data_IF_658383060326
#
_entry.id   IF_658383060326
#
_cell.length_a   1.000
_cell.length_b   1.000
_cell.length_c   1.000
_cell.angle_alpha   90.00
_cell.angle_beta   90.00
_cell.angle_gamma   90.00
#
_symmetry.space_group_name_H-M   'P 1'
#
loop_
_entity.id
_entity.type
_entity.pdbx_description
1 polymer ?
#
# COMPACT_ATOMS: atom_id res chain seq x y z
N UNK A 1 -11.59 -23.81 -7.04
CA UNK A 1 -10.84 -24.43 -8.18
C UNK A 1 -9.98 -24.13 -7.79
N UNK A 2 -8.95 -25.49 -7.99
CA UNK A 2 -7.94 -25.70 -7.33
C UNK A 2 -6.47 -25.19 -8.53
N UNK A 3 -6.17 -23.97 -7.91
CA UNK A 3 -4.63 -23.70 -8.43
C UNK A 3 -3.77 -24.58 -9.03
N UNK A 4 -3.41 -25.00 -10.13
CA UNK A 4 -2.37 -25.54 -10.88
C UNK A 4 -1.04 -25.24 -9.55
N UNK A 5 -0.36 -26.52 -9.53
CA UNK A 5 1.04 -26.27 -8.55
C UNK A 5 1.77 -25.47 -9.48
N UNK A 6 2.11 -25.53 -10.52
CA UNK A 6 2.89 -24.23 -11.28
C UNK A 6 1.85 -22.29 -10.73
N UNK A 7 1.44 -22.26 -11.22
CA UNK A 7 0.69 -21.18 -10.51
C UNK A 7 1.29 -20.51 -9.60
N UNK A 8 0.58 -21.44 -7.99
CA UNK A 8 1.75 -21.12 -6.80
C UNK A 8 3.26 -20.69 -7.00
N UNK A 9 3.91 -21.63 -7.59
CA UNK A 9 5.13 -21.39 -7.91
C UNK A 9 5.16 -19.78 -8.04
N UNK A 10 4.13 -19.30 -9.32
CA UNK A 10 4.26 -17.65 -9.77
C UNK A 10 3.84 -16.78 -9.08
N UNK A 11 3.31 -16.83 -8.45
CA UNK A 11 2.52 -16.28 -7.58
C UNK A 11 3.32 -15.21 -5.86
N UNK A 12 3.58 -14.24 -6.04
CA UNK A 12 4.36 -13.68 -5.18
C UNK A 12 4.70 -12.14 -5.64
N UNK A 13 5.55 -12.05 -6.59
CA UNK A 13 6.08 -10.16 -7.40
C UNK A 13 4.55 -9.57 -7.09
N UNK A 14 3.28 -10.24 -7.33
CA UNK A 14 1.97 -9.14 -7.59
C UNK A 14 1.39 -9.19 -6.26
N UNK A 15 1.39 -9.78 -5.32
CA UNK A 15 0.93 -9.94 -3.97
C UNK A 15 2.50 -8.84 -2.98
N UNK A 16 3.14 -8.82 -3.30
CA UNK A 16 4.44 -7.93 -2.64
C UNK A 16 4.25 -6.89 -3.33
N UNK A 17 3.78 -6.73 -4.73
CA UNK A 17 2.65 -5.28 -4.74
C UNK A 17 1.62 -5.01 -4.60
N UNK A 18 0.70 -5.36 -4.25
CA UNK A 18 -0.24 -4.93 -3.31
C UNK A 18 -0.35 -5.09 -2.01
N UNK A 19 0.49 -5.45 -1.15
CA UNK A 19 1.34 -5.10 0.18
C UNK A 19 1.79 -4.24 0.50
N UNK A 20 2.60 -3.49 -0.71
CA UNK A 20 3.39 -2.56 -0.68
C UNK A 20 2.65 -1.48 -0.90
N UNK A 21 1.36 -1.37 -1.47
CA UNK A 21 0.30 -0.66 -1.76
C UNK A 21 -0.46 -0.45 -0.60
N UNK A 22 -0.71 -1.90 0.20
CA UNK A 22 -1.66 -1.40 1.01
C UNK A 22 -0.89 -0.37 2.33
N UNK A 23 0.19 -0.17 2.75
CA UNK A 23 0.46 0.53 3.61
C UNK A 23 -0.18 2.28 3.25
N UNK A 24 0.93 3.15 3.32
CA UNK A 24 0.57 4.78 3.39
C UNK A 24 -0.27 4.97 2.09
N UNK A 25 -0.15 4.97 1.00
CA UNK A 25 -1.57 5.25 0.44
C UNK A 25 -3.12 4.48 0.23
N UNK A 26 -3.12 3.14 1.02
CA UNK A 26 -4.36 3.02 1.19
C UNK A 26 -4.90 3.38 2.50
N UNK A 27 -3.93 2.52 3.60
CA UNK A 27 -4.27 3.01 5.36
C UNK A 27 -4.49 4.59 5.47
N UNK A 28 -3.60 5.48 4.65
CA UNK A 28 -3.66 6.56 5.04
C UNK A 28 -4.02 7.48 4.18
N UNK A 29 -4.27 7.37 2.96
CA UNK A 29 -4.64 8.34 2.06
C UNK A 29 -6.00 7.94 1.56
N UNK A 30 -6.08 7.02 1.01
CA UNK A 30 -7.74 6.52 1.09
C UNK A 30 -8.55 6.99 2.21
N UNK A 31 -8.18 6.61 3.36
CA UNK A 31 -8.87 6.66 4.57
C UNK A 31 -9.18 7.64 4.98
N UNK A 32 -8.35 9.02 4.69
CA UNK A 32 -7.98 9.98 4.68
C UNK A 32 -8.76 11.25 3.71
N UNK A 33 -8.95 10.71 2.67
CA UNK A 33 -9.71 10.96 1.71
C UNK A 33 -11.08 10.85 1.86
N UNK A 34 -11.65 9.78 2.08
CA UNK A 34 -12.81 9.36 2.98
C UNK A 34 -13.34 10.23 4.11
N UNK A 35 -12.49 10.13 5.04
CA UNK A 35 -12.75 10.68 6.14
C UNK A 35 -13.02 12.38 5.81
N UNK A 36 -12.19 13.24 4.74
CA UNK A 36 -11.95 14.69 5.02
C UNK A 36 -12.80 14.96 3.76
N UNK A 37 -13.60 14.10 2.81
CA UNK A 37 -13.86 14.78 1.52
C UNK A 37 -14.80 13.24 1.16
N UNK A 38 -15.52 12.52 1.78
CA UNK A 38 -16.33 11.75 1.84
C UNK A 38 -15.92 10.95 0.54
N UNK A 39 -16.92 10.66 -0.57
CA UNK A 39 -16.80 10.17 -1.65
C UNK A 39 -16.10 11.23 -2.69
N UNK A 40 -16.00 12.38 -2.60
CA UNK A 40 -15.88 13.32 -3.47
C UNK A 40 -14.34 13.52 -4.22
N UNK A 41 -13.21 12.60 -3.52
CA UNK A 41 -12.12 12.45 -4.49
C UNK A 41 -12.04 10.57 -5.21
N UNK A 42 -13.20 10.13 -4.94
CA UNK A 42 -13.48 9.04 -5.05
C UNK A 42 -12.61 8.17 -6.79
N UNK A 43 -13.43 9.48 -7.47
CA UNK A 43 -12.94 9.73 -8.99
C UNK A 43 -11.63 9.49 -9.72
N UNK A 44 -10.78 10.67 -8.62
CA UNK A 44 -9.72 10.59 -8.89
C UNK A 44 -8.71 9.35 -8.46
N UNK A 45 -8.86 8.90 -7.06
CA UNK A 45 -8.82 7.20 -6.41
C UNK A 45 -8.58 6.32 -7.89
N UNK A 46 -9.43 6.25 -8.38
CA UNK A 46 -9.94 4.67 -9.73
C UNK A 46 -9.41 5.76 -10.66
N UNK A 47 -9.16 6.87 -11.14
CA UNK A 47 -8.02 7.14 -12.46
C UNK A 47 -6.82 7.09 -12.45
N UNK A 48 -6.23 7.34 -10.80
CA UNK A 48 -5.34 7.12 -10.91
C UNK A 48 -4.18 6.13 -10.64
N UNK A 49 -5.22 4.91 -9.99
CA UNK A 49 -5.23 3.29 -10.33
C UNK A 49 -5.66 2.86 -12.13
N UNK A 50 -6.35 3.45 -12.59
CA UNK A 50 -6.35 3.37 -14.31
C UNK A 50 -4.93 3.76 -15.41
N UNK A 51 -4.53 4.65 -15.10
CA UNK A 51 -3.58 5.61 -15.72
C UNK A 51 -2.54 4.82 -15.55
N UNK A 52 -2.18 4.59 -13.91
CA UNK A 52 -0.58 4.04 -13.95
C UNK A 52 -0.71 2.42 -14.15
N UNK A 53 -1.44 1.83 -14.34
CA UNK A 53 -1.79 0.37 -14.42
C UNK A 53 -0.58 -0.15 -15.62
N UNK A 54 -0.38 0.83 -16.71
CA UNK A 54 0.28 0.04 -18.09
C UNK A 54 1.55 0.20 -17.39
N UNK A 55 1.87 1.14 -16.62
CA UNK A 55 3.12 1.63 -16.19
C UNK A 55 4.13 0.57 -14.81
N UNK A 56 3.16 -0.41 -14.41
CA UNK A 56 3.52 -1.50 -13.54
C UNK A 56 3.30 -2.71 -14.22
N UNK A 57 2.14 -3.10 -15.00
CA UNK A 57 2.03 -4.24 -15.66
C UNK A 57 3.36 -4.18 -16.85
N UNK A 58 3.49 -3.23 -17.48
CA UNK A 58 4.83 -3.72 -18.69
C UNK A 58 6.05 -4.07 -17.72
N UNK A 59 6.43 -3.65 -16.35
CA UNK A 59 7.52 -4.30 -15.82
C UNK A 59 7.63 -6.00 -15.30
N UNK A 60 6.50 -6.34 -15.18
CA UNK A 60 6.34 -7.92 -14.76
C UNK A 60 6.35 -8.67 -16.10
N UNK A 61 5.68 -7.66 -17.45
CA UNK A 61 6.15 -8.26 -18.61
C UNK A 61 7.48 -8.36 -19.66
N UNK A 62 8.20 -7.34 -18.98
CA UNK A 62 9.53 -7.00 -19.60
C UNK A 62 10.31 -8.00 -18.86
N UNK A 63 10.64 -7.94 -17.15
CA UNK A 63 10.90 -9.05 -16.16
C UNK A 63 10.49 -10.46 -17.20
N UNK A 64 9.83 -11.30 -17.55
CA UNK A 64 9.32 -11.96 -17.71
C UNK A 64 10.21 -12.54 -18.89
N UNK A 65 10.10 -11.71 -20.03
CA UNK A 65 10.26 -11.70 -21.28
C UNK A 65 11.99 -11.76 -21.87
N UNK A 66 12.52 -10.66 -21.11
CA UNK A 66 13.55 -10.41 -21.22
C UNK A 66 14.84 -11.45 -20.21
N UNK A 67 14.05 -11.83 -19.15
CA UNK A 67 14.42 -12.68 -17.94
C UNK A 67 15.54 -11.06 -17.06
N UNK A 68 15.65 -10.13 -17.65
CA UNK A 68 16.52 -9.40 -17.40
C UNK A 68 15.22 -7.85 -15.97
N UNK A 69 16.00 -7.48 -15.67
CA UNK A 69 15.01 -6.33 -14.69
C UNK A 69 14.87 -4.88 -15.22
N UNK A 70 14.34 -4.37 -15.16
CA UNK A 70 14.02 -2.80 -15.71
C UNK A 70 15.14 -2.26 -15.62
N UNK A 71 16.01 -2.37 -14.16
CA UNK A 71 17.35 -1.39 -14.10
C UNK A 71 18.26 -1.46 -15.51
N UNK A 72 18.49 -3.59 -15.72
CA UNK A 72 19.24 -3.65 -17.03
C UNK A 72 18.78 -3.12 -18.25
N UNK A 73 17.38 -2.76 -18.40
CA UNK A 73 16.64 -2.28 -19.18
C UNK A 73 17.37 -0.64 -19.73
N UNK A 74 17.13 0.27 -18.22
CA UNK A 74 17.62 1.47 -18.78
C UNK A 74 18.91 1.42 -18.67
N UNK A 75 20.06 0.57 -18.55
CA UNK A 75 21.08 0.24 -18.87
C UNK A 75 21.65 0.21 -20.08
N UNK A 76 20.44 -0.46 -20.75
CA UNK A 76 20.38 -0.60 -22.37
C UNK A 76 20.10 0.87 -23.65
N UNK A 77 19.37 1.44 -22.41
CA UNK A 77 19.33 3.29 -23.09
C UNK A 77 20.36 3.58 -23.16
N UNK A 78 21.30 3.74 -21.76
CA UNK A 78 22.56 4.35 -21.93
C UNK A 78 22.84 4.74 -20.48
N UNK A 79 24.27 4.87 -19.80
CA UNK A 79 24.69 4.92 -18.46
C UNK A 79 24.22 6.25 -17.98
N UNK A 80 23.38 7.24 -18.64
CA UNK A 80 22.69 8.67 -18.62
C UNK A 80 21.07 8.33 -17.32
N UNK A 81 20.73 7.09 -18.35
CA UNK A 81 19.56 7.23 -17.66
C UNK A 81 19.16 6.15 -16.30
N UNK A 82 20.75 5.14 -16.51
CA UNK A 82 20.48 4.86 -14.67
C UNK A 82 21.13 5.75 -14.01
N UNK A 83 21.94 7.03 -14.28
CA UNK A 83 22.49 7.72 -13.36
C UNK A 83 20.78 8.82 -13.23
N UNK A 84 20.10 9.11 -14.17
CA UNK A 84 18.94 9.54 -13.94
C UNK A 84 17.69 8.33 -12.74
N UNK A 85 17.98 7.51 -12.50
CA UNK A 85 17.48 6.71 -12.11
C UNK A 85 17.93 6.81 -10.36
N UNK A 86 19.08 7.10 -10.55
CA UNK A 86 19.79 7.00 -9.43
C UNK A 86 19.35 7.82 -8.53
N UNK A 87 19.69 9.20 -8.95
CA UNK A 87 18.54 10.65 -8.64
C UNK A 87 17.82 10.37 -8.27
N UNK A 88 16.78 9.98 -9.04
CA UNK A 88 15.26 9.99 -8.63
C UNK A 88 15.14 9.20 -7.35
N UNK A 89 15.70 7.58 -7.31
CA UNK A 89 15.67 7.02 -6.07
C UNK A 89 16.28 7.59 -5.23
N UNK A 90 17.25 8.18 -4.72
CA UNK A 90 17.90 8.87 -3.81
C UNK A 90 17.02 10.24 -3.36
N UNK A 91 16.97 11.01 -4.32
CA UNK A 91 15.34 11.75 -3.70
C UNK A 91 14.54 11.37 -3.51
N UNK A 92 13.48 10.38 -3.54
CA UNK A 92 12.20 9.63 -3.32
C UNK A 92 12.47 9.13 -1.86
N UNK A 93 13.88 8.17 -1.29
CA UNK A 93 13.75 7.30 -0.81
C UNK A 93 13.57 8.13 0.78
N UNK A 94 14.34 9.53 0.70
CA UNK A 94 14.25 9.74 1.86
C UNK A 94 12.93 9.81 2.37
N UNK A 95 11.81 10.62 1.32
CA UNK A 95 10.96 10.98 1.62
C UNK A 95 9.60 9.50 1.55
N UNK A 96 9.93 8.93 1.48
CA UNK A 96 8.86 7.16 1.47
C UNK A 96 9.89 6.96 3.23
N UNK A 97 11.09 6.77 3.23
CA UNK A 97 11.14 6.36 4.47
C UNK A 97 10.99 7.25 5.58
N UNK A 98 10.84 8.53 5.69
CA UNK A 98 10.23 8.93 6.90
C UNK A 98 8.83 8.65 6.68
N UNK A 99 7.85 8.39 5.79
CA UNK A 99 6.51 8.13 5.53
C UNK A 99 6.24 7.00 6.03
N UNK A 100 6.80 6.11 5.75
CA UNK A 100 6.31 4.65 6.35
C UNK A 100 7.28 4.90 7.34
N UNK A 101 8.20 4.89 8.03
CA UNK A 101 8.88 4.98 9.20
C UNK A 101 8.01 5.76 10.60
N UNK A 102 7.29 6.84 9.98
CA UNK A 102 6.77 7.58 10.57
C UNK A 102 5.34 6.79 10.85
N UNK A 103 4.37 6.35 10.24
CA UNK A 103 3.36 6.13 10.38
C UNK A 103 3.65 3.93 10.61
N UNK A 104 4.79 3.39 10.59
CA UNK A 104 4.91 2.04 11.49
C UNK A 104 5.33 2.19 12.33
N UNK A 105 6.24 3.43 12.97
CA UNK A 105 6.65 3.95 14.78
C UNK A 105 5.53 4.36 15.05
N UNK A 106 4.06 4.67 14.66
CA UNK A 106 2.65 5.20 15.79
C UNK A 106 2.47 3.92 16.03
N UNK A 107 2.15 2.90 14.72
CA UNK A 107 1.46 1.87 15.13
C UNK A 107 2.38 1.07 16.40
N UNK A 108 3.64 1.00 16.33
CA UNK A 108 4.27 0.55 17.27
C UNK A 108 4.14 0.99 18.33
N UNK A 109 4.20 2.09 18.72
CA UNK A 109 3.69 3.39 19.89
C UNK A 109 2.64 2.78 20.22
N UNK A 110 1.11 2.62 19.62
CA UNK A 110 0.10 2.26 20.21
C UNK A 110 0.21 0.65 20.54
N UNK A 111 1.09 0.07 19.67
CA UNK A 111 0.72 -1.29 20.35
C UNK A 111 1.75 -1.42 21.79
N UNK A 112 2.78 -1.22 21.83
CA UNK A 112 3.21 -1.04 23.31
C UNK A 112 3.24 -0.16 24.32
N UNK A 113 2.15 0.84 23.81
CA UNK A 113 1.56 1.80 24.61
C UNK A 113 3.16 2.73 25.34
N UNK A 114 3.95 3.17 24.65
CA UNK A 114 5.29 3.65 24.84
C UNK A 114 5.61 4.50 23.81
N UNK A 115 4.99 5.85 24.14
CA UNK A 115 5.56 7.34 23.51
C UNK A 115 6.58 7.89 23.61
N UNK A 116 7.87 7.23 22.70
CA UNK A 116 8.90 7.81 22.50
C UNK A 116 9.45 7.26 21.30
N UNK A 117 8.71 8.87 20.39
CA UNK A 117 8.55 8.94 18.92
C UNK A 117 10.57 8.20 18.10
N UNK A 118 11.42 8.99 18.67
CA UNK A 118 12.88 8.48 18.21
C UNK A 118 13.29 7.11 18.53
N UNK A 119 13.10 6.77 19.47
CA UNK A 119 13.22 5.50 20.68
C UNK A 119 12.55 4.15 19.05
N UNK A 120 11.35 4.34 19.03
CA UNK A 120 10.32 3.30 18.68
C UNK A 120 10.62 3.14 16.69
N UNK A 121 11.09 4.72 15.80
CA UNK A 121 11.88 5.17 14.89
C UNK A 121 12.94 4.27 14.59
N UNK A 122 13.75 4.21 15.68
CA UNK A 122 15.05 3.13 15.45
C UNK A 122 14.68 2.13 15.57
N UNK A 123 14.27 1.68 16.90
CA UNK A 123 14.07 0.10 16.79
C UNK A 123 13.37 -0.75 15.72
N UNK A 124 12.44 -0.05 15.46
CA UNK A 124 11.75 0.12 13.63
C UNK A 124 12.62 -0.18 12.78
N UNK A 125 13.90 0.65 12.19
CA UNK A 125 14.97 0.13 11.57
C UNK A 125 15.80 -0.53 11.64
N UNK A 126 15.96 -0.76 13.46
CA UNK A 126 16.87 -1.91 13.68
C UNK A 126 16.23 -2.95 13.09
N UNK A 127 14.80 -3.68 13.17
CA UNK A 127 14.19 -4.83 12.80
C UNK A 127 14.25 -5.48 11.57
N UNK A 128 13.87 -4.04 10.64
CA UNK A 128 14.01 -3.87 9.12
C UNK A 128 15.25 -4.38 8.78
N UNK A 129 16.63 -3.94 8.78
CA UNK A 129 17.67 -3.95 9.35
C UNK A 129 18.34 -5.64 8.95
N UNK A 130 18.23 -6.06 10.58
CA UNK A 130 17.98 -7.44 10.88
C UNK A 130 17.38 -8.17 9.92
N UNK A 131 15.87 -8.35 9.64
CA UNK A 131 15.21 -9.83 8.97
C UNK A 131 15.39 -9.24 7.79
N UNK A 132 16.22 -8.05 7.39
CA UNK A 132 16.53 -8.11 5.77
C UNK A 132 18.23 -8.70 5.45
N UNK A 133 18.86 -8.69 6.49
CA UNK A 133 20.06 -9.47 7.04
C UNK A 133 20.34 -10.52 6.71
N UNK A 134 18.83 -11.01 7.54
CA UNK A 134 18.87 -12.42 7.84
C UNK A 134 18.30 -13.42 6.56
N UNK A 135 16.97 -12.72 6.69
CA UNK A 135 15.92 -13.55 5.85
C UNK A 135 16.33 -13.22 4.03
N UNK A 136 16.54 -12.29 4.06
CA UNK A 136 16.80 -11.93 2.62
C UNK A 136 15.15 -12.07 1.69
N UNK A 137 15.17 -12.35 0.05
CA UNK A 137 13.67 -12.22 0.12
C UNK A 137 12.82 -13.11 0.17
N UNK A 138 13.39 -14.31 0.71
CA UNK A 138 12.62 -15.63 1.61
C UNK A 138 11.52 -15.49 2.22
N UNK A 139 12.21 -14.49 3.69
CA UNK A 139 11.57 -14.19 4.64
C UNK A 139 10.74 -13.42 4.40
N UNK A 140 10.56 -11.66 3.32
CA UNK A 140 10.18 -11.00 3.24
C UNK A 140 8.65 -11.84 2.38
N UNK A 141 8.90 -12.42 1.07
CA UNK A 141 7.87 -12.93 0.23
C UNK A 141 6.80 -13.91 1.11
N UNK A 142 7.39 -14.48 2.72
CA UNK A 142 6.26 -15.25 3.01
C UNK A 142 5.76 -14.25 4.27
N UNK A 143 6.21 -13.35 4.92
CA UNK A 143 5.77 -12.95 5.82
C UNK A 143 4.59 -11.99 5.60
N UNK A 144 5.54 -11.08 4.23
CA UNK A 144 4.09 -10.38 3.40
C UNK A 144 3.03 -11.05 2.92
N UNK A 145 2.94 -12.32 2.59
CA UNK A 145 1.78 -12.79 2.22
C UNK A 145 0.98 -13.16 3.48
N UNK A 146 1.16 -13.76 4.39
CA UNK A 146 0.52 -13.73 5.89
C UNK A 146 -0.14 -12.36 6.29
N UNK A 147 0.89 -11.24 6.32
CA UNK A 147 0.12 -9.95 6.89
C UNK A 147 -0.49 -9.63 5.92
N UNK A 148 -0.64 -9.34 4.67
CA UNK A 148 -1.16 -8.90 3.89
C UNK A 148 -2.56 -9.64 3.19
N UNK A 149 -2.96 -10.68 3.98
CA UNK A 149 -3.90 -11.73 3.92
C UNK A 149 -4.94 -11.43 4.85
N UNK A 150 -4.32 -11.27 6.22
CA UNK A 150 -4.61 -10.73 7.30
C UNK A 150 -5.48 -8.95 7.36
N UNK A 151 -4.72 -8.20 6.92
CA UNK A 151 -5.02 -6.96 6.14
C UNK A 151 -5.93 -7.12 5.31
N UNK A 152 -6.07 -7.81 4.38
CA UNK A 152 -7.08 -8.08 3.26
C UNK A 152 -8.15 -8.16 4.08
N UNK A 153 -8.30 -9.55 4.65
CA UNK A 153 -9.69 -10.07 5.02
C UNK A 153 -9.92 -9.23 6.09
N UNK A 154 -9.72 -8.39 6.75
CA UNK A 154 -10.20 -8.10 7.71
C UNK A 154 -10.72 -6.19 7.22
N UNK A 155 -10.11 -5.85 6.27
CA UNK A 155 -10.31 -4.89 5.43
C UNK A 155 -11.90 -5.06 5.03
N UNK A 156 -11.78 -6.94 4.18
CA UNK A 156 -13.13 -6.51 3.25
C UNK A 156 -14.02 -6.84 4.59
N UNK A 157 -14.07 -7.54 5.84
CA UNK A 157 -15.03 -7.71 6.81
C UNK A 157 -15.49 -6.29 7.13
N UNK A 158 -14.70 -5.33 7.74
CA UNK A 158 -14.70 -3.76 7.99
C UNK A 158 -15.65 -3.37 7.22
N UNK A 159 -15.35 -3.34 5.82
CA UNK A 159 -15.93 -2.77 4.73
C UNK A 159 -17.26 -3.03 4.59
N UNK A 160 -17.71 -4.50 4.25
CA UNK A 160 -18.82 -5.14 4.17
C UNK A 160 -19.74 -4.93 5.44
N UNK A 161 -19.04 -4.98 6.47
CA UNK A 161 -20.24 -4.85 8.18
C UNK A 161 -20.56 -3.39 8.11
N UNK A 162 -19.53 -2.39 7.53
CA UNK A 162 -19.47 -1.05 7.81
C UNK A 162 -20.50 -0.64 6.73
N UNK A 163 -20.54 -1.06 5.63
CA UNK A 163 -22.19 -0.89 4.18
C UNK A 163 -23.28 -1.77 4.90
N UNK A 164 -22.79 -2.57 5.69
CA UNK A 164 -24.41 -3.27 6.37
C UNK A 164 -25.14 -2.50 7.89
N UNK A 165 -23.91 -1.93 8.23
CA UNK A 165 -24.47 -0.53 9.37
C UNK A 165 -25.07 0.73 8.51
N UNK A 166 -24.35 0.59 7.51
CA UNK A 166 -25.23 2.15 6.79
C UNK A 166 -24.14 3.32 7.60
N UNK A 167 -23.82 4.28 6.71
CA UNK A 167 -23.29 5.41 6.84
C UNK A 167 -24.01 6.45 8.01
N UNK A 168 -22.74 7.15 9.18
CA UNK A 168 -22.88 7.36 9.84
C UNK A 168 -23.21 8.95 9.49
N UNK A 169 -22.89 9.48 8.68
CA UNK A 169 -23.59 10.82 8.25
C UNK A 169 -24.31 10.81 6.86
N UNK A 170 -24.74 11.91 6.39
CA UNK A 170 -25.00 11.70 4.93
C UNK A 170 -23.94 12.00 4.07
N UNK A 171 -23.72 10.74 3.04
CA UNK A 171 -22.21 10.76 1.82
C UNK A 171 -23.01 12.10 0.95
N UNK A 172 -21.29 12.73 0.82
CA UNK A 172 -21.65 13.13 -0.82
C UNK A 172 -20.25 13.08 -1.18
N UNK A 173 -21.23 12.96 -2.64
CA UNK A 173 -19.77 12.60 -3.70
C UNK A 173 -19.13 14.44 -4.91
N UNK A 174 -19.86 15.28 -4.04
CA UNK A 174 -19.23 16.68 -4.28
C UNK A 174 -18.05 17.17 -3.86
N UNK A 175 -17.29 17.33 -4.19
CA UNK A 175 -16.22 18.40 -3.57
C UNK A 175 -16.98 19.57 -2.82
N UNK A 176 -15.64 20.00 -1.63
CA UNK A 176 -16.22 21.52 -1.27
C UNK A 176 -16.01 22.45 -1.97
N UNK A 177 -16.73 23.51 -2.31
CA UNK A 177 -16.82 24.73 -2.99
C UNK A 177 -15.68 25.68 -3.30
N UNK A 178 -14.38 25.39 -1.93
CA UNK A 178 -13.22 26.21 -2.36
C UNK A 178 -12.36 25.46 -2.66
N UNK A 179 -12.59 23.52 -2.70
CA UNK A 179 -11.49 23.26 -3.05
C UNK A 179 -10.31 23.81 -3.83
N UNK A 180 -11.02 23.61 -5.31
CA UNK A 180 -9.92 24.42 -6.22
C UNK A 180 -9.19 26.06 -5.93
N UNK A 181 -9.37 26.55 -4.67
CA UNK A 181 -8.60 27.55 -4.49
C UNK A 181 -8.12 27.25 -3.16
N UNK A 182 -8.55 26.51 -2.32
CA UNK A 182 -7.86 25.69 -1.01
C UNK A 182 -6.46 25.04 -1.47
N UNK A 183 -5.49 25.84 -1.19
CA UNK A 183 -4.29 24.67 -1.45
C UNK A 183 -3.53 23.58 -0.68
N UNK A 184 -4.25 23.67 0.13
CA UNK A 184 -4.00 22.62 1.23
C UNK A 184 -4.89 21.17 0.41
N UNK A 185 -6.20 21.40 0.13
CA UNK A 185 -6.86 20.48 -0.60
C UNK A 185 -5.80 20.14 -1.58
N UNK A 186 -5.84 20.88 -3.14
CA UNK A 186 -4.94 20.69 -4.05
C UNK A 186 -3.40 19.96 -3.75
N UNK A 187 -2.78 20.71 -2.80
CA UNK A 187 -1.74 19.60 -2.55
C UNK A 187 -2.06 18.46 -1.91
N UNK A 188 -2.95 17.76 -1.01
CA UNK A 188 -3.32 16.59 -0.90
C UNK A 188 -4.13 15.69 -2.14
N UNK A 189 -4.94 16.36 -3.39
CA UNK A 189 -4.70 15.40 -4.50
C UNK A 189 -4.06 15.17 -4.86
N UNK A 190 -2.98 15.76 -5.50
CA UNK A 190 -1.57 16.07 -5.91
C UNK A 190 -1.10 14.49 -5.34
N UNK A 191 -0.78 14.46 -3.79
CA UNK A 191 0.16 13.67 -3.12
C UNK A 191 -0.79 12.39 -3.49
N UNK A 192 -2.14 12.56 -2.95
CA UNK A 192 -2.89 11.33 -3.67
C UNK A 192 -2.83 10.67 -4.15
N UNK A 193 -3.44 11.28 -5.70
CA UNK A 193 -2.91 10.80 -7.54
C UNK A 193 -1.47 10.26 -7.44
N UNK A 194 -0.41 11.08 -6.61
CA UNK A 194 1.08 11.00 -6.97
C UNK A 194 1.38 9.61 -6.45
N UNK A 195 0.58 9.10 -5.47
CA UNK A 195 1.18 7.81 -4.64
C UNK A 195 -0.34 6.84 -4.80
N UNK A 196 -1.24 7.06 -5.33
CA UNK A 196 -2.10 5.94 -5.64
C UNK A 196 -1.70 5.34 -6.88
N UNK A 197 -1.47 3.77 -6.97
CA UNK A 197 -1.78 2.90 -5.91
C UNK A 197 -0.04 3.03 -5.39
N UNK A 198 0.83 3.35 -5.76
CA UNK A 198 2.15 3.57 -5.28
C UNK A 198 2.96 4.64 -6.18
N UNK A 199 4.08 4.49 -6.06
CA UNK A 199 4.97 5.98 -6.70
C UNK A 199 5.34 5.07 -8.03
N UNK A 200 5.84 5.61 -9.16
CA UNK A 200 5.90 4.83 -10.27
C UNK A 200 7.16 4.10 -10.90
N UNK A 201 8.05 4.50 -9.05
CA UNK A 201 9.74 3.89 -8.91
C UNK A 201 9.56 2.80 -8.68
N UNK A 202 8.72 2.00 -7.74
CA UNK A 202 8.29 1.13 -7.48
C UNK A 202 8.06 -0.01 -8.82
N UNK A 203 7.67 0.19 -9.75
CA UNK A 203 8.03 -1.06 -10.94
C UNK A 203 9.04 -1.49 -11.21
N UNK A 204 10.04 -0.27 -11.41
CA UNK A 204 11.28 -1.54 -11.11
C UNK A 204 11.60 -2.83 -10.52
N UNK A 205 10.90 -2.33 -9.23
CA UNK A 205 10.65 -3.48 -7.98
C UNK A 205 10.36 -4.69 -8.05
N UNK A 206 9.14 -4.49 -8.75
CA UNK A 206 8.33 -5.66 -9.20
C UNK A 206 9.46 -5.72 -10.56
N UNK A 207 9.97 -5.97 -11.46
CA UNK A 207 10.69 -6.76 -11.80
C UNK A 207 12.03 -7.33 -11.30
N UNK A 208 12.15 -6.77 -10.58
CA UNK A 208 13.16 -7.80 -9.35
C UNK A 208 12.92 -8.50 -8.66
N UNK A 209 11.62 -8.74 -8.27
CA UNK A 209 11.20 -9.72 -7.62
C UNK A 209 10.48 -10.60 -8.39
N UNK A 210 9.80 -10.39 -9.73
CA UNK A 210 9.39 -11.14 -10.65
C UNK A 210 11.12 -12.37 -11.23
N UNK A 211 12.00 -11.61 -11.03
CA UNK A 211 13.19 -12.64 -11.51
C UNK A 211 13.81 -13.10 -9.81
N UNK A 212 13.44 -12.56 -8.55
CA UNK A 212 13.86 -13.41 -7.74
C UNK A 212 13.06 -14.58 -7.21
N UNK A 213 11.82 -14.20 -7.78
CA UNK A 213 10.76 -15.91 -7.42
C UNK A 213 11.11 -16.68 -8.30
N UNK A 214 11.63 -17.02 -9.78
CA UNK A 214 12.15 -17.31 -11.20
C UNK A 214 12.75 -18.11 -10.09
N UNK A 215 14.08 -17.37 -9.45
CA UNK A 215 15.25 -18.04 -8.84
C UNK A 215 14.61 -18.65 -7.65
N UNK A 216 13.83 -18.45 -6.60
CA UNK A 216 13.36 -19.05 -5.74
C UNK A 216 12.61 -20.29 -5.90
N UNK A 217 12.00 -20.33 -6.86
CA UNK A 217 10.98 -21.41 -7.14
C UNK A 217 11.37 -22.24 -8.45
N UNK A 218 12.76 -22.03 -8.95
CA UNK A 218 13.41 -22.72 -10.27
C UNK A 218 12.63 -22.54 -11.02
N UNK A 219 11.39 -22.19 -11.58
CA UNK A 219 10.31 -21.80 -11.98
C UNK A 219 10.32 -20.82 -13.07
N UNK A 220 9.82 -21.04 -14.10
CA UNK A 220 9.66 -19.73 -15.61
C UNK A 220 8.33 -19.84 -15.69
N UNK A 221 7.64 -19.30 -15.30
CA UNK A 221 6.20 -18.97 -15.24
C UNK A 221 6.04 -18.40 -17.14
N UNK A 222 5.16 -18.96 -17.25
CA UNK A 222 4.85 -18.29 -18.84
C UNK A 222 4.35 -16.69 -18.78
N UNK A 223 4.33 -16.10 -19.88
CA UNK A 223 4.07 -14.74 -19.43
C UNK A 223 1.99 -14.92 -18.95
N UNK A 224 1.45 -15.62 -19.63
CA UNK A 224 0.20 -15.61 -18.60
C UNK A 224 0.32 -15.93 -17.41
N UNK A 225 0.94 -16.23 -16.88
CA UNK A 225 1.10 -16.72 -15.75
C UNK A 225 1.29 -15.30 -14.20
N UNK A 226 2.39 -14.83 -15.51
CA UNK A 226 3.22 -13.79 -14.03
C UNK A 226 2.11 -12.29 -14.59
N UNK A 227 1.45 -12.16 -15.91
CA UNK A 227 0.20 -11.46 -15.85
C UNK A 227 -0.80 -11.49 -14.98
N UNK A 228 -1.20 -12.63 -14.72
CA UNK A 228 -2.28 -13.26 -13.86
C UNK A 228 -1.79 -12.94 -12.34
N UNK A 229 -0.49 -13.06 -12.13
CA UNK A 229 -0.02 -12.91 -10.47
C UNK A 229 -0.26 -11.20 -10.35
N UNK A 230 0.59 -11.04 -11.39
CA UNK A 230 0.77 -8.84 -11.32
C UNK A 230 -1.21 -8.47 -11.01
N UNK A 231 -1.66 -8.58 -12.25
CA UNK A 231 -3.09 -8.12 -12.33
C UNK A 231 -4.07 -8.84 -11.13
N UNK A 232 -3.89 -10.02 -10.59
CA UNK A 232 -4.47 -9.92 -9.29
C UNK A 232 -3.98 -9.21 -8.24
N UNK A 233 -2.79 -8.69 -8.06
CA UNK A 233 -1.93 -8.28 -7.13
C UNK A 233 -2.41 -6.57 -7.38
N UNK A 234 -2.49 -5.80 -8.17
CA UNK A 234 -2.62 -4.79 -8.43
C UNK A 234 -4.67 -4.57 -8.28
N UNK A 235 -5.34 -5.76 -8.88
CA UNK A 235 -6.99 -5.77 -9.05
C UNK A 235 -7.07 -5.30 -7.39
N UNK A 236 -6.58 -6.11 -6.43
CA UNK A 236 -6.82 -5.98 -5.12
C UNK A 236 -6.66 -4.68 -4.62
N UNK A 237 -5.10 -4.04 -4.92
CA UNK A 237 -4.77 -2.72 -4.39
C UNK A 237 -5.81 -1.94 -4.40
N UNK A 238 -6.23 -2.36 -6.04
CA UNK A 238 -7.30 -0.76 -6.49
C UNK A 238 -8.57 -1.19 -5.77
N UNK A 239 -9.08 -2.19 -5.60
CA UNK A 239 -10.19 -2.68 -5.00
C UNK A 239 -10.04 -2.02 -3.11
N UNK A 240 -9.22 -2.23 -2.79
CA UNK A 240 -8.76 -2.03 -1.01
C UNK A 240 -8.62 -0.58 -1.02
N UNK A 241 -7.97 -0.02 -2.38
CA UNK A 241 -8.19 1.72 -2.19
C UNK A 241 -9.68 2.73 -2.08
N UNK A 242 -10.73 1.72 -2.71
CA UNK A 242 -12.29 2.10 -2.45
C UNK A 242 -12.56 1.47 -0.93
N UNK A 243 -12.69 0.59 -0.68
CA UNK A 243 -12.73 -0.06 1.00
C UNK A 243 -12.33 0.87 2.20
N UNK A 244 -10.88 1.79 1.67
CA UNK A 244 -10.15 2.31 2.80
C UNK A 244 -11.19 3.70 2.40
N UNK A 245 -11.82 4.10 1.38
CA UNK A 245 -12.05 5.57 1.21
C UNK A 245 -13.61 5.31 1.75
N UNK A 246 -14.15 4.30 1.62
CA UNK A 246 -15.22 4.02 1.75
C UNK A 246 -15.26 4.15 3.68
N UNK A 247 -14.32 3.09 3.89
CA UNK A 247 -14.51 3.25 5.80
C UNK A 247 -14.08 4.45 6.49
N UNK A 248 -13.21 5.27 6.19
CA UNK A 248 -13.21 6.80 6.27
C UNK A 248 -14.29 7.63 6.27
N UNK A 249 -14.92 7.80 5.04
CA UNK A 249 -16.59 8.19 4.50
C UNK A 249 -17.45 8.26 5.28
N UNK A 250 -17.82 6.53 5.88
CA UNK A 250 -18.78 6.24 6.62
C UNK A 250 -18.29 5.93 8.05
N UNK A 251 -17.15 6.43 8.80
CA UNK A 251 -17.12 5.92 9.80
C UNK A 251 -16.67 7.53 10.60
N UNK A 252 -15.78 8.34 9.49
CA UNK A 252 -15.52 9.65 10.24
C UNK A 252 -16.14 10.94 9.56
N UNK A 253 -16.16 10.55 7.96
CA UNK A 253 -16.76 11.92 7.55
C UNK A 253 -18.11 12.42 8.30
N UNK A 254 -17.93 13.57 9.07
CA UNK A 254 -19.01 14.03 9.55
C UNK A 254 -19.17 13.94 11.24
N UNK A 255 -18.14 13.07 11.38
CA UNK A 255 -18.21 12.80 12.69
C UNK A 255 -17.70 13.44 14.11
N UNK A 256 -16.89 14.61 13.27
CA UNK A 256 -16.80 15.78 14.23
C UNK A 256 -15.13 15.76 14.88
N UNK A 257 -14.86 14.28 14.97
CA UNK A 257 -13.16 14.05 15.06
C UNK A 257 -12.92 13.99 13.82
N UNK A 258 -11.85 15.00 13.72
CA UNK A 258 -10.78 14.79 12.23
C UNK A 258 -9.62 13.58 12.57
N UNK A 259 -9.10 13.18 11.45
CA UNK A 259 -8.19 12.41 11.99
C UNK A 259 -7.20 12.88 11.95
N UNK A 260 -5.68 12.20 12.97
CA UNK A 260 -4.90 13.27 14.10
C UNK A 260 -3.90 13.26 13.10
N UNK A 261 -2.93 14.29 12.87
CA UNK A 261 -2.27 14.76 12.34
C UNK A 261 -0.97 14.16 13.27
N UNK A 262 -1.29 13.71 14.30
CA UNK A 262 -0.17 12.90 15.44
C UNK A 262 0.13 11.47 14.78
N UNK A 263 1.25 10.90 14.14
CA UNK A 263 1.67 9.57 14.01
C UNK A 263 0.86 8.46 14.98
N UNK A 264 1.14 8.45 16.53
CA UNK A 264 0.48 8.13 17.14
C UNK A 264 -0.98 7.50 17.20
N UNK A 265 -1.53 8.73 17.32
CA UNK A 265 -3.07 8.84 17.19
C UNK A 265 -3.55 8.81 15.90
N UNK A 266 -3.01 9.26 15.20
CA UNK A 266 -3.10 8.49 13.61
C UNK A 266 -3.49 7.25 13.52
N UNK A 267 -2.67 6.10 13.71
CA UNK A 267 -2.13 4.57 13.75
C UNK A 267 -3.36 4.21 14.85
N UNK A 268 -3.77 4.84 16.10
CA UNK A 268 -5.11 4.85 16.70
C UNK A 268 -6.05 4.78 15.92
N UNK A 269 -6.58 5.63 15.41
CA UNK A 269 -7.64 6.67 14.39
C UNK A 269 -7.93 4.95 13.57
N UNK A 270 -6.61 5.02 12.92
CA UNK A 270 -6.64 3.67 11.91
C UNK A 270 -7.28 2.47 12.63
N UNK A 271 -6.49 1.73 13.35
CA UNK A 271 -6.96 0.77 13.84
C UNK A 271 -8.52 0.80 14.84
N UNK A 272 -8.94 1.79 15.30
CA UNK A 272 -10.42 2.00 15.36
C UNK A 272 -11.53 1.83 14.14
N UNK A 273 -11.29 2.13 13.09
CA UNK A 273 -11.99 2.04 12.47
C UNK A 273 -12.84 0.54 12.12
N UNK A 274 -11.15 -0.21 12.39
CA UNK A 274 -11.51 -2.15 12.30
C UNK A 274 -12.26 -2.57 13.95
N UNK A 275 -12.10 -1.74 14.83
CA UNK A 275 -12.41 -2.20 16.37
C UNK A 275 -13.64 -1.73 16.30
N UNK A 276 -13.85 -0.59 15.94
CA UNK A 276 -15.66 -0.39 16.29
C UNK A 276 -16.50 -0.93 15.02
N UNK A 277 -16.25 -1.60 14.32
CA UNK A 277 -17.31 -2.32 13.25
C UNK A 277 -17.00 -3.69 13.22
N UNK A 278 -15.47 -4.03 13.73
CA UNK A 278 -15.32 -5.52 13.86
C UNK A 278 -15.62 -6.21 15.70
N UNK A 279 -15.46 -5.42 16.36
CA UNK A 279 -15.29 -5.53 17.76
C UNK A 279 -14.22 -5.43 18.52
N UNK A 280 -13.78 -5.16 19.58
CA UNK A 280 -12.53 -4.77 20.38
C UNK A 280 -11.45 -5.42 20.17
N UNK A 281 -12.06 -6.85 20.33
CA UNK A 281 -10.99 -8.24 19.80
C UNK A 281 -10.03 -7.66 18.41
N UNK A 282 -10.64 -7.43 17.95
CA UNK A 282 -9.78 -7.23 16.46
C UNK A 282 -9.01 -6.06 16.59
N UNK A 283 -8.89 -5.23 17.50
CA UNK A 283 -7.75 -4.25 17.87
C UNK A 283 -6.30 -4.70 17.64
N UNK A 284 -6.25 -5.75 18.74
CA UNK A 284 -4.94 -6.39 18.79
C UNK A 284 -3.81 -6.73 17.59
N UNK A 285 -5.17 -7.50 16.80
CA UNK A 285 -4.89 -8.35 15.32
C UNK A 285 -4.59 -7.28 14.27
N UNK A 286 -5.57 -6.39 14.15
CA UNK A 286 -5.31 -4.79 13.08
C UNK A 286 -3.71 -4.43 13.28
N UNK A 287 -3.57 -4.05 14.63
CA UNK A 287 -2.72 -3.09 15.16
C UNK A 287 -1.09 -3.87 14.71
N UNK A 288 -1.07 -4.92 14.96
CA UNK A 288 -0.25 -6.27 14.98
C UNK A 288 0.29 -6.33 12.67
N UNK A 289 -0.77 -6.46 12.44
CA UNK A 289 -1.03 -6.53 10.98
C UNK A 289 -0.57 -5.09 9.99
N UNK A 290 -1.24 -3.95 10.34
CA UNK A 290 -0.96 -2.75 10.13
C UNK A 290 0.45 -2.18 10.71
N UNK A 291 1.23 -2.71 11.29
CA UNK A 291 2.85 -2.49 12.14
C UNK A 291 3.31 -3.55 11.10
N UNK A 292 2.91 -4.25 10.80
CA UNK A 292 3.86 -5.19 10.51
C UNK A 292 3.77 -4.95 8.34
N UNK A 293 2.75 -4.41 7.60
CA UNK A 293 2.88 -4.50 6.27
C UNK A 293 3.40 -2.72 6.18
#
# INVERSE_FOLDING_TARGET
MFLKRSLLKAIGPGILFASTAIGVSHLVQSTRAGADYSFGLLLAIVLANILKYPFFEYCSRYANATKTSLIDGYQKIGKWMLVLYFLITISTMFFVTAAVGMVTSGFMENLLGIKTPMLMTSVVFVLCLLILLIGKYSILDSLIKIIGAVLLFSTLLAFFLTLNHGSANPQVLSLPVDFWTNKKDIGFLIALMGWMPTAIDLSTWNSLWTLERIKQTNYSPTMKETLFDFNFGYIISAVLSICFVTLGAYIMYGSGTPISNNKAEFANDVVNLYSSTIGNWSYIIIAVAAFSI
#
